data_IF_030703333978
#
_entry.id   IF_030703333978
#
_cell.length_a   1.000
_cell.length_b   1.000
_cell.length_c   1.000
_cell.angle_alpha   90.00
_cell.angle_beta   90.00
_cell.angle_gamma   90.00
#
_symmetry.space_group_name_H-M   'P 1'
#
loop_
_entity.id
_entity.type
_entity.pdbx_description
1 polymer ?
#
# COMPACT_ATOMS: atom_id res chain seq x y z
N UNK A 1 44.48 9.16 0.64
CA UNK A 1 44.07 7.62 0.22
C UNK A 1 43.75 6.45 0.88
N UNK A 2 42.85 6.05 1.45
CA UNK A 2 43.06 5.32 1.84
C UNK A 2 42.73 4.06 1.22
N UNK A 3 43.57 2.39 1.49
CA UNK A 3 43.64 1.68 0.58
C UNK A 3 42.39 0.54 0.35
N UNK A 4 41.34 0.67 1.05
CA UNK A 4 40.44 -0.30 0.97
C UNK A 4 39.08 -0.38 0.39
N UNK A 5 38.53 0.86 -0.14
CA UNK A 5 37.33 1.03 -0.54
C UNK A 5 37.27 1.43 -1.89
N UNK A 6 37.27 0.96 -2.96
CA UNK A 6 36.26 1.09 -4.42
C UNK A 6 36.37 0.13 -5.09
N UNK A 7 35.01 -0.24 -5.11
CA UNK A 7 34.63 -1.09 -6.03
C UNK A 7 33.66 0.07 -6.69
N UNK A 8 34.17 0.70 -7.92
CA UNK A 8 33.30 1.67 -9.07
C UNK A 8 32.46 0.57 -9.86
N UNK A 9 31.17 0.74 -9.42
CA UNK A 9 30.18 0.33 -10.54
C UNK A 9 29.65 1.65 -10.89
N UNK A 10 30.16 2.57 -11.96
CA UNK A 10 29.80 3.88 -12.23
C UNK A 10 29.71 5.43 -11.21
N UNK A 11 28.85 6.01 -11.49
CA UNK A 11 29.08 6.91 -10.56
C UNK A 11 28.45 6.82 -8.72
N UNK A 12 28.39 5.40 -8.43
CA UNK A 12 27.97 5.42 -7.34
C UNK A 12 28.95 4.73 -6.34
N UNK A 13 29.61 5.25 -5.46
CA UNK A 13 30.49 4.82 -4.61
C UNK A 13 29.80 3.90 -3.31
N UNK A 14 29.51 2.32 -3.53
CA UNK A 14 28.88 1.44 -2.59
C UNK A 14 30.14 1.59 -1.32
N UNK A 15 30.23 2.51 -0.27
CA UNK A 15 30.74 2.51 0.98
C UNK A 15 30.41 0.86 1.88
N UNK A 16 30.70 0.36 2.64
CA UNK A 16 30.39 -0.81 3.44
C UNK A 16 29.65 -0.62 4.52
N UNK A 17 29.49 1.43 5.06
CA UNK A 17 28.53 1.72 5.47
C UNK A 17 26.65 1.73 4.87
N UNK A 18 26.85 1.55 3.51
CA UNK A 18 25.43 1.75 3.03
C UNK A 18 25.31 0.17 2.48
N UNK A 19 25.81 -0.81 2.46
CA UNK A 19 25.74 -1.98 2.60
C UNK A 19 25.06 -2.70 3.76
N UNK A 20 25.77 -2.18 4.83
CA UNK A 20 25.41 -2.67 6.27
C UNK A 20 24.05 -1.47 6.51
N UNK A 21 23.76 -0.31 6.07
CA UNK A 21 22.22 0.33 6.48
C UNK A 21 21.27 -0.41 5.68
N UNK A 22 21.67 -1.35 3.90
CA UNK A 22 20.88 -1.64 3.33
C UNK A 22 20.67 -3.05 3.74
N UNK A 23 21.06 -3.94 4.74
CA UNK A 23 20.94 -4.81 5.40
C UNK A 23 20.10 -4.78 6.28
N UNK A 24 20.68 -3.69 7.10
CA UNK A 24 19.40 -3.59 8.20
C UNK A 24 17.93 -2.64 8.05
N UNK A 25 17.81 -2.18 6.64
CA UNK A 25 17.19 -1.92 6.16
C UNK A 25 15.93 -2.96 6.06
N UNK A 26 16.66 -4.07 5.10
CA UNK A 26 15.79 -5.06 4.92
C UNK A 26 15.15 -6.04 6.32
N UNK A 27 16.76 -6.35 6.92
CA UNK A 27 15.80 -6.97 8.39
C UNK A 27 14.81 -6.53 8.63
N UNK A 28 14.73 -4.93 9.09
CA UNK A 28 13.70 -4.40 9.79
C UNK A 28 12.43 -4.56 8.97
N UNK A 29 12.47 -4.80 7.49
CA UNK A 29 11.48 -4.69 6.57
C UNK A 29 10.68 -5.83 7.07
N UNK A 30 11.50 -6.66 6.47
CA UNK A 30 11.05 -8.49 7.19
C UNK A 30 10.68 -8.57 8.72
N UNK A 31 11.17 -8.16 9.31
CA UNK A 31 10.80 -8.08 10.87
C UNK A 31 9.25 -7.21 10.99
N UNK A 32 8.94 -6.38 10.23
CA UNK A 32 7.74 -5.39 10.27
C UNK A 32 6.28 -6.21 9.41
N UNK A 33 7.36 -6.87 8.56
CA UNK A 33 5.82 -7.78 7.57
C UNK A 33 6.15 -8.90 8.33
N UNK A 34 6.53 -9.63 8.68
CA UNK A 34 6.39 -10.68 9.40
C UNK A 34 5.68 -10.68 10.80
N UNK A 35 5.50 -9.39 11.57
CA UNK A 35 5.01 -9.05 12.81
C UNK A 35 3.59 -8.71 12.30
N UNK A 36 3.12 -7.82 10.77
CA UNK A 36 2.09 -7.42 10.69
C UNK A 36 1.21 -8.92 9.98
N UNK A 37 2.00 -9.64 9.43
CA UNK A 37 1.32 -11.00 8.58
C UNK A 37 0.71 -12.05 9.72
N UNK A 38 1.56 -11.89 11.16
CA UNK A 38 1.31 -13.04 12.07
C UNK A 38 -0.13 -12.29 12.74
N UNK A 39 -0.07 -10.68 12.99
CA UNK A 39 -1.13 -10.29 13.14
C UNK A 39 -2.62 -10.22 12.52
N UNK A 40 -2.30 -10.30 11.39
CA UNK A 40 -3.41 -10.20 10.22
C UNK A 40 -4.17 -11.72 10.57
N UNK A 41 -3.04 -13.12 10.81
CA UNK A 41 -3.89 -14.26 10.82
C UNK A 41 -4.33 -14.29 12.63
N UNK A 42 -3.97 -13.97 13.03
CA UNK A 42 -4.45 -13.69 14.75
C UNK A 42 -5.95 -13.02 14.82
N UNK A 43 -6.15 -11.77 13.99
CA UNK A 43 -7.02 -10.67 13.67
C UNK A 43 -7.86 -11.74 13.19
N UNK A 44 -7.65 -12.27 11.82
CA UNK A 44 -8.80 -12.74 11.07
C UNK A 44 -9.41 -14.28 11.65
N UNK A 45 -8.37 -14.97 12.14
CA UNK A 45 -8.92 -16.38 13.10
C UNK A 45 -10.26 -15.78 13.91
N UNK A 46 -9.92 -14.52 14.70
CA UNK A 46 -10.78 -13.87 15.79
C UNK A 46 -11.92 -13.76 15.43
N UNK A 47 -12.03 -13.04 13.91
CA UNK A 47 -12.92 -12.27 13.19
C UNK A 47 -13.96 -13.50 12.50
N UNK A 48 -13.42 -14.64 12.60
CA UNK A 48 -13.98 -15.14 11.16
C UNK A 48 -13.91 -15.33 9.72
N UNK A 49 -12.78 -14.43 9.57
CA UNK A 49 -12.57 -13.54 8.50
C UNK A 49 -12.81 -14.45 7.00
N UNK A 50 -13.13 -14.77 5.75
CA UNK A 50 -13.16 -15.85 4.80
C UNK A 50 -11.11 -15.68 4.55
N UNK A 51 -11.35 -16.84 4.21
CA UNK A 51 -10.01 -17.03 3.46
C UNK A 51 -8.94 -15.64 2.23
N UNK A 52 -10.44 -15.52 1.84
CA UNK A 52 -10.04 -14.53 0.09
C UNK A 52 -9.97 -13.36 1.18
N UNK A 53 -10.43 -13.00 2.06
CA UNK A 53 -10.10 -11.55 2.83
C UNK A 53 -8.89 -11.44 2.96
N UNK A 54 -8.38 -12.66 4.21
CA UNK A 54 -6.81 -13.10 4.75
C UNK A 54 -6.06 -12.46 3.17
N UNK A 55 -5.94 -13.40 2.49
CA UNK A 55 -4.99 -13.16 1.62
C UNK A 55 -4.98 -11.90 0.84
N UNK A 56 -6.06 -11.27 0.76
CA UNK A 56 -5.94 -9.47 -0.04
C UNK A 56 -5.28 -8.68 1.14
N UNK A 57 -5.27 -8.78 2.51
CA UNK A 57 -5.08 -8.31 3.62
C UNK A 57 -3.55 -8.14 3.60
N UNK A 58 -3.31 -9.84 3.41
CA UNK A 58 -1.58 -10.37 3.24
C UNK A 58 -1.20 -9.47 2.18
N UNK A 59 -1.95 -9.13 1.00
CA UNK A 59 -0.99 -9.12 -0.56
C UNK A 59 -0.84 -7.27 0.27
N UNK A 60 -1.99 -6.92 0.02
CA UNK A 60 -1.54 -4.87 0.58
C UNK A 60 -0.78 -5.36 1.23
N UNK A 61 -0.64 -5.48 2.63
CA UNK A 61 0.75 -5.60 3.21
C UNK A 61 1.95 -6.30 2.76
N UNK A 62 2.26 -7.02 1.71
CA UNK A 62 3.67 -7.12 1.33
C UNK A 62 3.66 -6.23 0.09
N UNK A 63 2.89 -5.28 -0.42
CA UNK A 63 3.08 -4.74 -1.36
C UNK A 63 3.14 -3.36 -0.53
N UNK A 64 2.91 -2.46 0.29
CA UNK A 64 3.14 -2.04 1.09
C UNK A 64 4.33 -1.53 1.67
N UNK A 65 5.31 -3.02 2.28
CA UNK A 65 6.44 -3.21 2.92
C UNK A 65 7.36 -2.95 1.71
N UNK A 66 6.69 -3.70 0.27
CA UNK A 66 8.01 -3.58 -0.56
C UNK A 66 8.41 -2.08 -1.19
N UNK A 67 7.29 -1.94 -0.87
CA UNK A 67 6.94 0.10 -1.41
C UNK A 67 7.87 1.10 -0.39
N UNK A 68 7.67 0.63 0.83
CA UNK A 68 8.43 0.94 1.84
C UNK A 68 9.86 1.02 2.24
N UNK A 69 10.39 -0.47 1.75
CA UNK A 69 11.60 -1.12 1.69
C UNK A 69 12.23 0.22 0.42
N UNK A 70 11.33 -0.05 -0.68
CA UNK A 70 12.07 0.71 -2.11
C UNK A 70 12.35 1.92 -1.66
N UNK A 71 11.95 2.88 -0.61
CA UNK A 71 11.82 4.24 -0.38
C UNK A 71 12.75 4.33 0.25
N UNK A 72 13.22 3.21 1.21
CA UNK A 72 14.62 3.36 1.96
C UNK A 72 15.43 3.31 0.94
N UNK A 73 15.48 2.02 0.46
CA UNK A 73 16.86 2.17 -0.22
C UNK A 73 16.82 3.51 -0.86
N UNK A 74 16.23 3.71 -1.81
CA UNK A 74 16.69 5.14 -2.23
C UNK A 74 17.01 6.07 -1.53
N UNK A 75 16.34 6.39 -0.10
CA UNK A 75 17.00 7.23 0.72
C UNK A 75 18.55 6.47 1.30
N UNK A 76 19.24 5.47 1.16
CA UNK A 76 20.52 5.65 1.83
C UNK A 76 21.25 5.58 0.32
N UNK A 77 20.90 5.60 -1.00
CA UNK A 77 21.74 5.33 -2.07
C UNK A 77 21.86 7.33 -2.61
N UNK A 78 21.15 7.50 -1.54
CA UNK A 78 21.07 9.27 -1.94
C UNK A 78 20.48 9.46 -3.35
N UNK A 79 19.82 8.53 -4.01
CA UNK A 79 18.82 9.03 -5.34
C UNK A 79 18.54 9.72 -5.41
N UNK A 80 18.18 10.36 -6.61
CA UNK A 80 16.94 11.84 -6.78
C UNK A 80 15.74 11.00 -6.48
N UNK A 81 15.15 11.46 -5.56
CA UNK A 81 13.82 10.68 -5.09
C UNK A 81 12.67 11.57 -5.99
N UNK A 82 12.94 12.15 -7.00
CA UNK A 82 11.91 12.88 -8.13
C UNK A 82 11.27 11.53 -8.90
N UNK A 83 12.50 11.13 -9.36
CA UNK A 83 11.76 9.55 -9.88
C UNK A 83 11.06 8.63 -8.46
N UNK A 84 11.28 8.67 -7.62
CA UNK A 84 10.25 7.83 -6.96
C UNK A 84 9.18 8.63 -6.53
N UNK A 85 9.34 9.73 -6.67
CA UNK A 85 8.05 10.49 -6.80
C UNK A 85 7.08 10.76 -7.32
N UNK A 86 8.07 10.88 -8.93
CA UNK A 86 7.24 10.95 -10.33
C UNK A 86 6.37 9.30 -10.79
N UNK A 87 6.93 8.55 -10.58
CA UNK A 87 6.71 6.93 -10.78
C UNK A 87 5.76 6.55 -9.50
N UNK A 88 5.88 7.03 -8.43
CA UNK A 88 4.75 6.79 -7.33
C UNK A 88 3.51 7.90 -7.35
N UNK A 89 3.76 8.87 -8.46
CA UNK A 89 1.86 9.72 -8.86
C UNK A 89 1.70 9.09 -9.88
N UNK A 90 2.20 8.63 -10.79
CA UNK A 90 1.96 7.73 -11.69
C UNK A 90 0.77 6.29 -11.07
N UNK A 91 1.75 5.39 -10.44
CA UNK A 91 1.37 4.41 -10.37
C UNK A 91 0.13 4.76 -8.98
N UNK A 92 -0.05 5.72 -8.02
CA UNK A 92 -1.01 5.86 -7.42
C UNK A 92 -2.09 6.41 -8.48
N UNK A 93 -1.96 7.57 -9.57
CA UNK A 93 -3.17 7.40 -10.36
C UNK A 93 -3.68 6.29 -10.69
N UNK A 94 -3.14 5.53 -11.39
CA UNK A 94 -3.47 4.12 -12.39
C UNK A 94 -4.63 3.30 -10.95
N UNK A 95 -3.90 3.27 -9.86
CA UNK A 95 -4.70 2.46 -8.42
C UNK A 95 -5.76 3.19 -8.59
N UNK A 96 -5.54 3.95 -8.09
CA UNK A 96 -7.05 5.30 -8.22
C UNK A 96 -7.85 5.30 -8.99
N UNK A 97 -7.40 5.43 -10.27
CA UNK A 97 -8.49 5.12 -11.60
C UNK A 97 -9.24 3.91 -11.70
N UNK A 98 -8.32 3.36 -11.23
CA UNK A 98 -8.88 1.54 -11.46
C UNK A 98 -9.77 1.16 -9.74
N UNK A 99 -9.60 2.12 -9.25
CA UNK A 99 -10.82 1.55 -7.65
C UNK A 99 -12.14 2.98 -7.86
N UNK A 100 -11.82 4.00 -8.83
CA UNK A 100 -12.72 4.43 -9.06
C UNK A 100 -14.08 4.41 -8.77
N UNK A 101 -14.51 3.26 -9.38
CA UNK A 101 -16.18 2.64 -9.03
C UNK A 101 -16.47 2.76 -7.86
N UNK A 102 -15.67 1.66 -7.11
CA UNK A 102 -15.49 1.49 -5.59
C UNK A 102 -15.58 2.61 -4.94
N UNK A 103 -15.04 3.87 -4.87
CA UNK A 103 -15.08 5.00 -4.24
C UNK A 103 -16.58 5.49 -4.17
N UNK A 104 -16.68 5.43 -6.05
CA UNK A 104 -17.72 6.41 -6.10
C UNK A 104 -19.14 5.73 -5.31
N UNK A 105 -19.37 4.22 -5.49
CA UNK A 105 -20.41 3.95 -4.94
C UNK A 105 -19.94 4.25 -3.69
N UNK A 106 -19.09 4.03 -2.07
CA UNK A 106 -18.85 4.33 -0.72
C UNK A 106 -19.41 5.57 -1.10
N UNK A 107 -19.38 6.69 -1.69
CA UNK A 107 -19.23 8.24 -1.87
C UNK A 107 -20.69 8.32 -1.63
N UNK A 108 -21.78 7.16 -2.68
CA UNK A 108 -23.03 7.42 -3.09
C UNK A 108 -23.75 7.06 -1.94
N UNK A 109 -23.55 5.93 -1.34
CA UNK A 109 -23.77 4.97 -0.06
C UNK A 109 -23.70 6.18 1.41
N UNK A 110 -22.73 6.85 1.54
CA UNK A 110 -22.82 8.10 2.58
C UNK A 110 -23.48 9.07 1.85
N UNK A 111 -23.43 9.40 0.48
CA UNK A 111 -24.42 10.65 0.56
C UNK A 111 -26.49 10.49 0.56
N UNK A 112 -26.74 9.40 0.53
CA UNK A 112 -28.14 8.51 0.79
C UNK A 112 -28.22 8.79 2.47
N UNK A 113 -27.07 8.23 3.37
CA UNK A 113 -27.25 7.99 4.82
C UNK A 113 -27.84 9.47 5.15
N UNK A 114 -26.63 10.62 4.71
CA UNK A 114 -26.67 11.82 5.49
C UNK A 114 -27.65 12.70 4.85
N UNK A 115 -28.43 12.59 3.58
CA UNK A 115 -28.92 13.29 3.02
C UNK A 115 -30.49 12.37 3.06
N UNK A 116 -30.55 11.29 3.32
CA UNK A 116 -31.80 10.73 3.82
C UNK A 116 -33.13 11.25 2.46
N UNK A 117 -32.83 10.92 1.02
CA UNK A 117 -33.86 11.36 0.32
C UNK A 117 -35.20 9.86 0.12
N UNK A 118 -34.89 9.30 0.79
CA UNK A 118 -36.02 8.39 0.82
C UNK A 118 -35.94 7.71 2.48
N UNK A 119 -36.83 6.67 3.25
CA UNK A 119 -36.64 6.10 4.54
C UNK A 119 -36.73 5.32 4.39
N UNK A 120 -36.32 3.94 5.45
CA UNK A 120 -36.61 2.44 5.43
C UNK A 120 -38.20 2.28 5.21
N UNK A 121 -38.58 1.36 3.78
CA UNK A 121 -40.33 1.20 3.75
C UNK A 121 -40.92 2.23 2.54
N UNK A 122 -40.08 3.09 2.78
CA UNK A 122 -40.54 3.86 1.65
C UNK A 122 -40.77 3.40 0.11
N UNK A 123 -41.78 3.40 -0.91
CA UNK A 123 -41.51 2.92 -2.09
C UNK A 123 -41.15 4.19 -3.33
N UNK A 124 -40.19 3.77 -3.89
CA UNK A 124 -38.90 4.55 -4.80
C UNK A 124 -39.11 3.51 -6.10
N UNK A 125 -38.69 4.61 -6.92
CA UNK A 125 -38.41 4.14 -8.49
C UNK A 125 -36.70 4.88 -8.33
N UNK A 126 -35.88 3.82 -8.97
CA UNK A 126 -34.41 4.24 -9.19
C UNK A 126 -34.65 4.00 -10.87
N UNK A 127 -33.94 4.43 -11.66
CA UNK A 127 -33.96 4.05 -12.94
C UNK A 127 -35.45 3.50 -13.16
N UNK A 128 -34.77 2.35 -13.76
CA UNK A 128 -36.25 1.43 -14.42
C UNK A 128 -36.67 0.78 -13.36
N UNK A 129 -35.98 0.40 -12.58
CA UNK A 129 -36.49 -0.30 -10.93
C UNK A 129 -37.53 0.22 -10.58
N UNK A 130 -38.57 -0.22 -9.76
CA UNK A 130 -40.02 0.05 -8.65
C UNK A 130 -39.97 -0.72 -7.84
N UNK A 131 -39.51 -0.21 -6.03
CA UNK A 131 -40.13 -1.18 -5.46
C UNK A 131 -40.22 -0.72 -3.90
N UNK A 132 -40.12 -1.18 -2.92
CA UNK A 132 -40.71 -0.61 -1.47
C UNK A 132 -38.83 -0.77 -0.89
#
# INVERSE_FOLDING_TARGET
>A
MDPWTFVTIGEIEIDIFRLISTLIAAIIAAAVYKFLSRSITQFSERLGLEPHVQNSIRLVVRVVTLVALTAAIFSIYELPTSWLIGSSALVGAAIGFGSSQTINNIVAGFYVVISRPFSVKDYVIIGDVEGQ
#
